data_IF_514823030291
#
_entry.id   IF_514823030291
#
_cell.length_a   1.000
_cell.length_b   1.000
_cell.length_c   1.000
_cell.angle_alpha   90.00
_cell.angle_beta   90.00
_cell.angle_gamma   90.00
#
_symmetry.space_group_name_H-M   'P 1'
#
loop_
_entity.id
_entity.type
_entity.pdbx_description
1 polymer ?
#
# COMPACT_ATOMS: atom_id res chain seq x y z
N UNK A 1 21.96 6.57 15.57
CA UNK A 1 22.63 5.76 15.79
C UNK A 1 23.47 5.53 14.84
N UNK A 2 24.70 5.74 15.17
CA UNK A 2 25.83 5.93 13.89
C UNK A 2 26.82 4.50 13.86
N UNK A 3 26.03 3.55 12.57
CA UNK A 3 26.75 2.38 12.47
C UNK A 3 28.12 2.16 12.44
N UNK A 4 28.38 0.91 12.88
CA UNK A 4 30.02 0.71 13.00
C UNK A 4 30.89 1.28 12.28
N UNK A 5 30.45 0.56 11.38
CA UNK A 5 31.07 0.67 10.12
C UNK A 5 31.26 2.73 9.45
N UNK A 6 30.76 3.37 10.29
CA UNK A 6 31.06 4.98 9.95
C UNK A 6 32.53 5.40 10.86
N UNK A 7 32.30 4.72 11.94
CA UNK A 7 33.53 4.93 13.00
C UNK A 7 34.39 3.93 13.42
N UNK A 8 35.40 4.79 12.40
CA UNK A 8 37.00 3.43 12.17
C UNK A 8 37.15 3.27 13.59
N UNK A 9 37.07 3.97 14.72
CA UNK A 9 37.70 3.92 15.94
C UNK A 9 36.79 2.31 16.45
N UNK A 10 35.63 2.36 16.45
CA UNK A 10 34.62 1.25 17.00
C UNK A 10 35.41 0.01 15.99
N UNK A 11 35.23 0.24 15.00
CA UNK A 11 36.07 -0.68 13.35
C UNK A 11 37.20 -1.81 13.92
N UNK A 12 38.23 -0.73 14.44
CA UNK A 12 39.71 -1.03 14.86
C UNK A 12 39.49 -2.04 16.14
N UNK A 13 38.66 -1.27 17.05
CA UNK A 13 38.49 -1.44 18.10
C UNK A 13 38.06 -3.03 17.99
N UNK A 14 36.54 -3.12 17.11
CA UNK A 14 36.40 -4.75 16.99
C UNK A 14 37.27 -5.63 16.48
N UNK A 15 38.34 -5.18 15.27
CA UNK A 15 39.54 -5.84 14.98
C UNK A 15 40.38 -6.14 16.16
N UNK A 16 40.68 -5.67 17.29
CA UNK A 16 41.35 -5.98 18.09
C UNK A 16 40.91 -7.11 19.18
N UNK A 17 39.60 -6.61 19.27
CA UNK A 17 38.99 -7.75 20.11
C UNK A 17 38.79 -9.74 19.15
N UNK A 18 38.96 -9.32 18.00
CA UNK A 18 38.95 -10.52 16.95
C UNK A 18 40.50 -11.01 17.10
N UNK A 19 41.62 -10.48 17.08
CA UNK A 19 42.71 -10.86 17.11
C UNK A 19 42.92 -12.07 18.27
N UNK A 20 42.26 -11.83 19.53
CA UNK A 20 42.34 -12.29 20.16
C UNK A 20 41.76 -14.07 20.83
N UNK A 21 41.03 -14.08 19.42
CA UNK A 21 40.37 -15.25 18.88
C UNK A 21 41.58 -16.21 17.82
N UNK A 22 42.14 -17.21 18.07
CA UNK A 22 42.77 -17.91 17.23
C UNK A 22 42.91 -18.21 15.84
N UNK A 23 41.23 -18.35 15.31
CA UNK A 23 40.62 -18.70 14.19
C UNK A 23 39.84 -17.89 13.77
N UNK A 24 39.85 -16.15 13.92
CA UNK A 24 39.49 -14.90 13.57
C UNK A 24 40.86 -14.33 13.07
N UNK A 25 41.66 -14.72 13.71
CA UNK A 25 43.00 -14.02 13.38
C UNK A 25 43.73 -13.13 11.76
N UNK A 26 43.11 -13.83 10.78
CA UNK A 26 43.51 -13.71 9.42
C UNK A 26 42.51 -12.45 9.33
N UNK A 27 41.17 -12.60 9.28
CA UNK A 27 40.36 -11.33 9.35
C UNK A 27 40.15 -10.44 9.93
N UNK A 28 40.98 -10.32 11.25
CA UNK A 28 41.25 -9.27 12.05
C UNK A 28 42.39 -8.58 11.63
N UNK A 29 43.35 -8.92 11.01
CA UNK A 29 44.41 -8.25 10.47
C UNK A 29 43.79 -7.59 9.50
N UNK A 30 43.36 -8.17 8.14
CA UNK A 30 42.51 -7.21 7.28
C UNK A 30 41.71 -6.10 7.62
N UNK A 31 41.00 -6.35 8.67
CA UNK A 31 39.72 -4.82 9.41
C UNK A 31 40.84 -3.94 10.16
N UNK A 32 41.94 -4.53 10.48
CA UNK A 32 43.01 -3.42 11.12
C UNK A 32 43.77 -2.84 10.01
N UNK A 33 44.20 -3.46 9.46
CA UNK A 33 45.44 -2.75 8.14
C UNK A 33 44.06 -2.33 7.27
N UNK A 34 43.18 -2.39 7.03
CA UNK A 34 42.18 -1.39 5.63
C UNK A 34 41.98 -0.14 6.81
N UNK A 35 41.61 -0.31 8.10
CA UNK A 35 41.68 0.90 8.94
C UNK A 35 42.75 1.76 9.10
N UNK A 36 43.79 1.44 9.28
CA UNK A 36 45.23 1.77 9.25
C UNK A 36 45.75 2.46 7.66
N UNK A 37 45.39 1.78 6.46
CA UNK A 37 45.44 2.44 5.31
C UNK A 37 44.26 3.88 5.18
N UNK A 38 43.23 3.70 5.61
CA UNK A 38 42.38 5.13 5.56
C UNK A 38 42.93 5.92 6.64
N UNK A 39 43.44 5.92 7.44
CA UNK A 39 44.19 6.88 8.48
C UNK A 39 45.17 7.43 7.70
N UNK A 40 46.02 6.62 7.21
CA UNK A 40 47.36 7.04 6.50
C UNK A 40 47.50 7.56 5.37
N UNK A 41 46.00 8.11 4.47
CA UNK A 41 46.06 8.43 2.99
C UNK A 41 46.39 10.71 3.37
N UNK A 42 47.14 10.77 3.15
CA UNK A 42 47.24 12.24 3.11
C UNK A 42 47.09 12.93 2.24
N UNK A 43 45.41 13.44 3.00
CA UNK A 43 45.19 14.94 2.20
C UNK A 43 43.14 15.08 1.25
N UNK A 44 42.49 15.32 2.45
CA UNK A 44 42.14 16.68 2.42
C UNK A 44 41.19 17.00 3.29
N UNK A 45 41.36 17.70 4.01
CA UNK A 45 41.57 18.68 5.27
C UNK A 45 39.93 19.18 4.68
N UNK A 46 38.61 19.49 5.53
CA UNK A 46 38.10 20.48 5.71
C UNK A 46 37.36 20.54 6.86
N UNK A 47 38.32 21.84 7.52
CA UNK A 47 38.19 22.19 9.01
C UNK A 47 36.39 22.05 9.37
N UNK A 48 36.66 21.71 10.52
CA UNK A 48 35.12 21.87 11.71
C UNK A 48 35.70 23.15 11.91
N UNK A 49 34.92 23.96 12.58
CA UNK A 49 34.94 25.23 12.62
C UNK A 49 33.79 25.51 13.79
N UNK A 50 33.40 25.37 15.10
CA UNK A 50 32.52 25.91 16.18
C UNK A 50 32.23 26.99 16.01
N UNK A 51 30.65 26.84 16.51
CA UNK A 51 30.17 28.10 17.16
C UNK A 51 28.44 27.85 17.32
N UNK A 52 28.26 27.98 18.65
CA UNK A 52 26.98 29.26 19.03
C UNK A 52 25.41 28.39 18.55
N UNK A 53 24.88 27.82 19.95
CA UNK A 53 23.95 28.22 20.74
C UNK A 53 23.55 29.44 20.47
N UNK A 54 22.00 29.35 19.19
CA UNK A 54 20.40 30.56 19.60
C UNK A 54 19.58 29.84 19.49
N UNK A 55 18.72 29.93 20.73
CA UNK A 55 17.30 29.62 20.97
C UNK A 55 16.43 30.24 20.23
N UNK A 56 15.18 29.94 19.81
CA UNK A 56 13.59 30.85 19.48
C UNK A 56 13.17 30.52 17.81
N UNK A 57 12.47 30.01 18.00
CA UNK A 57 11.49 30.26 17.96
C UNK A 57 10.36 28.86 17.60
N UNK A 58 9.68 28.87 18.50
CA UNK A 58 8.16 27.70 18.33
C UNK A 58 7.07 28.85 17.73
N UNK A 59 6.61 28.22 16.63
CA UNK A 59 5.73 28.53 16.12
C UNK A 59 4.47 27.30 15.04
N UNK A 60 3.77 27.00 16.10
CA UNK A 60 2.57 26.55 15.77
C UNK A 60 1.94 26.83 14.50
N UNK A 61 2.34 25.59 13.74
CA UNK A 61 0.73 25.98 12.56
C UNK A 61 -0.48 24.50 12.45
N UNK A 62 -1.25 24.44 13.05
CA UNK A 62 -2.06 23.13 13.34
C UNK A 62 -3.07 22.95 11.84
N UNK A 63 -3.30 21.76 12.39
CA UNK A 63 -4.33 20.86 11.55
C UNK A 63 -3.99 20.42 10.48
N UNK A 64 -3.88 18.70 10.48
CA UNK A 64 -4.62 17.65 10.28
C UNK A 64 -4.08 15.96 10.97
N UNK A 65 -5.14 15.64 11.59
CA UNK A 65 -4.81 14.45 12.24
C UNK A 65 -5.29 13.71 10.90
N UNK A 66 -4.75 12.96 9.85
CA UNK A 66 -5.45 12.07 9.01
C UNK A 66 -4.26 11.05 10.01
N UNK A 67 -5.18 10.20 10.89
CA UNK A 67 -4.61 8.53 10.63
C UNK A 67 -4.26 7.95 9.71
N UNK A 68 -2.98 7.92 9.11
CA UNK A 68 -2.48 7.11 8.37
C UNK A 68 -2.20 5.66 8.75
N UNK A 69 -2.79 4.83 9.29
CA UNK A 69 -3.36 3.13 9.50
C UNK A 69 -3.60 2.50 8.38
N UNK A 70 -2.82 2.34 7.83
CA UNK A 70 -2.68 1.38 6.53
C UNK A 70 -1.13 0.65 6.37
N UNK A 71 -1.07 -0.11 7.05
CA UNK A 71 -0.31 -1.56 6.57
C UNK A 71 -0.76 -2.36 6.29
N UNK A 72 -0.38 -2.83 4.62
CA UNK A 72 -1.20 -4.36 4.54
C UNK A 72 -0.43 -5.66 4.80
N UNK A 73 -1.52 -6.22 4.86
CA UNK A 73 -1.24 -7.63 6.11
C UNK A 73 -0.95 -8.34 4.77
N UNK A 74 0.04 -9.74 4.56
CA UNK A 74 -0.16 -10.32 4.07
C UNK A 74 -1.84 -11.43 4.30
N UNK A 75 -2.47 -11.35 2.85
CA UNK A 75 -3.32 -12.41 3.10
C UNK A 75 -2.80 -13.73 2.94
N UNK A 76 -2.31 -14.51 4.02
CA UNK A 76 -2.17 -15.68 3.37
C UNK A 76 -3.94 -16.06 2.95
N UNK A 77 -3.42 -17.81 2.54
CA UNK A 77 -4.88 -18.60 2.10
C UNK A 77 -5.61 -18.47 3.37
N UNK A 78 -5.40 -18.88 4.29
CA UNK A 78 -6.29 -19.00 5.32
C UNK A 78 -7.83 -17.53 5.93
N UNK A 79 -7.38 -16.75 5.07
CA UNK A 79 -7.89 -15.24 5.15
C UNK A 79 -9.04 -15.36 3.67
N UNK A 80 -8.73 -16.29 2.67
CA UNK A 80 -9.37 -16.73 1.28
C UNK A 80 -11.08 -16.86 1.73
N UNK A 81 -11.22 -17.02 3.05
CA UNK A 81 -12.52 -18.02 3.21
C UNK A 81 -12.99 -16.61 4.07
N UNK A 82 -12.91 -15.82 4.47
CA UNK A 82 -13.69 -14.34 4.89
C UNK A 82 -13.98 -13.77 3.99
N UNK A 83 -12.62 -13.50 2.75
CA UNK A 83 -13.00 -12.59 1.64
C UNK A 83 -14.43 -13.21 0.73
N UNK A 84 -14.39 -14.34 0.85
CA UNK A 84 -15.36 -15.46 0.50
C UNK A 84 -16.80 -15.35 0.80
N UNK A 85 -16.51 -15.04 2.09
CA UNK A 85 -17.91 -15.05 2.87
C UNK A 85 -18.27 -13.69 2.68
N UNK A 86 -17.79 -12.31 2.48
CA UNK A 86 -18.00 -11.17 1.90
C UNK A 86 -18.63 -11.37 1.36
N UNK A 87 -18.20 -11.90 0.04
CA UNK A 87 -18.69 -12.14 -1.13
C UNK A 87 -20.11 -13.00 -1.23
N UNK A 88 -19.82 -13.61 -0.88
CA UNK A 88 -20.90 -14.50 -0.72
C UNK A 88 -22.55 -13.99 0.36
N UNK A 89 -22.25 -13.12 0.96
CA UNK A 89 -23.60 -12.19 1.85
C UNK A 89 -23.27 -11.14 0.51
N UNK A 90 -22.83 -10.31 0.05
CA UNK A 90 -23.10 -9.50 -1.42
C UNK A 90 -23.74 -10.47 -2.12
N UNK A 91 -23.73 -11.64 -2.88
CA UNK A 91 -24.22 -11.91 -3.57
C UNK A 91 -25.75 -12.67 -2.86
N UNK A 92 -25.83 -12.89 -1.61
CA UNK A 92 -27.50 -13.16 -1.10
C UNK A 92 -28.03 -11.95 -1.27
N UNK A 93 -27.40 -10.64 -0.37
CA UNK A 93 -28.13 -9.45 -0.87
C UNK A 93 -28.70 -9.25 -2.36
N UNK A 94 -27.88 -9.24 -3.55
CA UNK A 94 -27.86 -9.38 -4.99
C UNK A 94 -29.24 -9.78 -5.30
N UNK A 95 -29.31 -11.50 -4.93
CA UNK A 95 -30.43 -12.12 -4.97
C UNK A 95 -31.54 -12.04 -4.19
N UNK A 96 -31.80 -11.53 -3.32
CA UNK A 96 -32.49 -11.27 -2.37
C UNK A 96 -33.38 -9.51 -3.09
N UNK A 97 -32.56 -8.75 -3.17
CA UNK A 97 -32.57 -7.55 -3.41
C UNK A 97 -33.40 -7.07 -4.66
N UNK A 98 -32.68 -7.89 -5.96
CA UNK A 98 -32.86 -7.74 -7.62
C UNK A 98 -34.43 -8.13 -7.60
N UNK A 99 -34.62 -9.22 -7.20
CA UNK A 99 -36.29 -9.74 -7.25
C UNK A 99 -37.37 -8.53 -6.76
N UNK A 100 -36.96 -8.35 -5.32
CA UNK A 100 -37.72 -7.10 -3.97
C UNK A 100 -38.10 -6.07 -5.32
N UNK A 101 -36.89 -5.40 -5.83
CA UNK A 101 -37.55 -4.33 -6.16
C UNK A 101 -38.10 -4.37 -7.72
N UNK A 102 -37.48 -5.43 -8.19
CA UNK A 102 -38.12 -5.54 -9.87
C UNK A 102 -39.93 -5.42 -9.25
N UNK A 103 -40.14 -6.41 -8.51
CA UNK A 103 -41.78 -6.30 -8.16
C UNK A 103 -42.03 -5.03 -7.42
N UNK A 104 -41.74 -4.22 -6.81
CA UNK A 104 -42.05 -3.03 -5.89
C UNK A 104 -41.85 -1.50 -7.10
N UNK A 105 -41.65 -1.14 -7.92
CA UNK A 105 -41.31 -0.68 -8.88
C UNK A 105 -42.06 -0.98 -9.98
N UNK A 106 -42.95 -0.14 -10.63
CA UNK A 106 -43.94 -0.27 -11.33
C UNK A 106 -43.55 0.14 -13.15
N UNK A 107 -42.79 1.43 -12.68
CA UNK A 107 -42.46 2.21 -13.83
C UNK A 107 -40.90 2.18 -14.06
N UNK A 108 -40.31 1.40 -15.45
CA UNK A 108 -39.12 1.22 -15.93
C UNK A 108 -38.79 3.01 -16.30
N UNK A 109 -39.33 3.96 -16.61
CA UNK A 109 -39.01 4.90 -17.11
C UNK A 109 -38.63 5.82 -15.97
N UNK A 110 -39.71 5.66 -14.70
CA UNK A 110 -39.23 6.41 -13.30
C UNK A 110 -37.93 6.55 -12.58
N UNK A 111 -37.69 4.56 -12.79
CA UNK A 111 -36.50 4.39 -12.15
C UNK A 111 -35.24 4.95 -13.22
N UNK A 112 -35.05 4.54 -14.18
CA UNK A 112 -34.03 5.32 -15.57
C UNK A 112 -33.64 6.76 -14.94
N UNK A 113 -35.05 7.31 -15.15
CA UNK A 113 -35.24 8.59 -15.11
C UNK A 113 -34.31 9.70 -13.48
N UNK A 114 -34.88 8.51 -12.76
CA UNK A 114 -34.61 9.06 -11.32
C UNK A 114 -32.78 8.80 -11.29
N UNK A 115 -32.56 7.44 -11.60
CA UNK A 115 -31.13 6.99 -11.54
C UNK A 115 -30.44 8.13 -12.51
N UNK A 116 -30.59 8.37 -13.80
CA UNK A 116 -30.21 9.14 -14.63
C UNK A 116 -29.82 10.32 -14.03
N UNK A 117 -30.33 11.13 -13.14
CA UNK A 117 -30.68 12.38 -12.71
C UNK A 117 -29.54 12.13 -11.22
N UNK A 118 -29.39 10.83 -10.58
CA UNK A 118 -28.95 11.03 -9.38
C UNK A 118 -27.44 10.88 -9.94
N UNK A 119 -26.92 9.47 -10.78
CA UNK A 119 -25.66 9.15 -11.12
C UNK A 119 -25.79 8.76 -13.13
N UNK A 120 -25.34 10.39 -13.38
CA UNK A 120 -25.07 10.50 -14.96
C UNK A 120 -24.45 9.86 -15.41
N UNK A 121 -23.19 9.67 -14.94
CA UNK A 121 -22.55 8.25 -15.36
C UNK A 121 -22.67 7.05 -15.83
N UNK A 122 -24.02 6.91 -15.32
CA UNK A 122 -24.77 5.42 -15.82
C UNK A 122 -25.68 5.66 -17.38
N UNK A 123 -25.60 6.43 -17.59
CA UNK A 123 -26.90 7.44 -18.53
C UNK A 123 -26.40 6.33 -19.76
N UNK A 124 -25.15 5.94 -20.32
CA UNK A 124 -25.02 5.25 -21.61
C UNK A 124 -25.08 3.97 -21.04
N UNK A 125 -24.92 2.72 -20.06
CA UNK A 125 -25.34 1.84 -19.24
C UNK A 125 -26.95 1.82 -19.29
N UNK A 126 -27.26 2.35 -18.83
CA UNK A 126 -28.94 2.76 -19.13
C UNK A 126 -29.94 2.65 -19.84
N UNK A 127 -29.21 3.05 -21.07
CA UNK A 127 -29.93 3.46 -22.41
C UNK A 127 -30.46 2.25 -22.98
N UNK A 128 -29.95 1.28 -22.33
CA UNK A 128 -30.49 0.06 -23.31
C UNK A 128 -31.48 -0.75 -22.23
N UNK A 129 -31.27 -0.54 -21.16
CA UNK A 129 -32.02 -1.24 -20.43
C UNK A 129 -33.51 -1.37 -20.52
N UNK A 130 -34.39 -2.60 -20.78
CA UNK A 130 -35.36 -2.19 -21.27
C UNK A 130 -36.84 -2.76 -20.46
N UNK A 131 -35.73 -3.23 -18.77
CA UNK A 131 -36.42 -3.82 -17.64
C UNK A 131 -35.98 -3.46 -16.36
N UNK A 132 -37.30 -3.26 -15.32
CA UNK A 132 -36.28 -2.82 -14.45
C UNK A 132 -35.22 -3.59 -13.61
N UNK A 133 -35.59 -5.26 -14.32
CA UNK A 133 -34.08 -6.07 -13.76
C UNK A 133 -33.05 -6.05 -14.35
N UNK A 134 -33.10 -5.43 -16.20
CA UNK A 134 -31.75 -4.77 -16.66
C UNK A 134 -31.26 -3.51 -15.94
N UNK A 135 -31.80 -2.92 -15.34
CA UNK A 135 -31.27 -1.65 -14.42
C UNK A 135 -30.73 -2.11 -13.46
N UNK A 136 -31.73 -2.93 -12.86
CA UNK A 136 -30.97 -3.78 -11.14
C UNK A 136 -29.60 -4.28 -11.80
N UNK A 137 -29.65 -4.56 -12.67
CA UNK A 137 -28.16 -5.52 -12.99
C UNK A 137 -26.71 -4.61 -13.23
N UNK A 138 -27.43 -3.67 -14.22
CA UNK A 138 -26.52 -2.32 -13.57
C UNK A 138 -25.85 -1.92 -12.80
N UNK A 139 -26.94 -1.29 -12.27
CA UNK A 139 -26.67 -0.70 -10.86
C UNK A 139 -25.58 -2.30 -9.74
N UNK A 140 -26.32 -2.86 -9.90
CA UNK A 140 -25.41 -4.43 -8.96
C UNK A 140 -24.47 -4.39 -8.98
N UNK A 141 -23.75 -4.10 -10.52
CA UNK A 141 -22.35 -4.42 -10.97
C UNK A 141 -21.79 -3.37 -10.71
N UNK A 142 -22.12 -2.11 -10.48
CA UNK A 142 -21.49 -0.93 -10.29
C UNK A 142 -21.23 -0.51 -8.89
N UNK A 143 -22.24 -1.35 -7.83
CA UNK A 143 -21.78 -1.55 -6.29
C UNK A 143 -20.66 -2.86 -6.29
N UNK A 144 -20.05 -2.18 -4.78
CA UNK A 144 -18.79 -3.03 -4.42
C UNK A 144 -19.43 -3.71 -3.04
N UNK A 145 -18.73 -4.34 -2.45
CA UNK A 145 -18.82 -5.03 -1.30
C UNK A 145 -18.64 -4.42 -0.26
N UNK A 146 -18.67 -3.21 -0.35
CA UNK A 146 -18.50 -1.87 0.87
C UNK A 146 -19.31 -0.67 0.62
N UNK A 147 -19.77 -0.53 -0.37
CA UNK A 147 -20.63 0.22 -0.97
C UNK A 147 -22.04 -0.13 -2.03
N UNK A 148 -23.15 0.13 -1.31
CA UNK A 148 -24.21 -0.27 -1.85
C UNK A 148 -25.11 1.15 -2.05
N UNK A 149 -24.68 1.53 -1.77
CA UNK A 149 -25.31 3.39 -1.38
C UNK A 149 -26.51 3.91 -3.08
N UNK A 150 -25.95 3.08 -3.74
CA UNK A 150 -27.45 2.78 -5.16
C UNK A 150 -28.49 2.26 -4.63
N UNK A 151 -28.18 1.52 -4.07
CA UNK A 151 -29.70 0.32 -3.78
C UNK A 151 -29.95 0.84 -2.72
N UNK A 152 -29.45 1.16 -2.04
CA UNK A 152 -29.96 2.48 -0.66
C UNK A 152 -30.85 3.24 -1.26
N UNK A 153 -30.03 4.30 -2.08
CA UNK A 153 -31.03 5.58 -2.37
C UNK A 153 -31.98 5.23 -3.89
N UNK A 154 -32.28 4.27 -3.98
CA UNK A 154 -33.39 3.03 -4.88
C UNK A 154 -34.49 2.79 -4.13
N UNK A 155 -33.99 2.23 -2.90
CA UNK A 155 -34.96 1.78 -1.68
C UNK A 155 -35.61 3.13 -0.95
N UNK A 156 -34.86 3.77 -0.53
CA UNK A 156 -35.64 5.04 0.31
C UNK A 156 -36.14 6.35 -1.09
N UNK A 157 -35.89 5.94 -2.32
CA UNK A 157 -37.04 7.08 -3.37
C UNK A 157 -38.21 5.96 -3.55
N UNK A 158 -38.21 4.75 -3.75
CA UNK A 158 -39.47 4.19 -4.02
C UNK A 158 -40.23 3.73 -2.83
N UNK A 159 -39.53 3.88 -1.20
CA UNK A 159 -39.88 3.45 -0.20
C UNK A 159 -40.47 2.56 -0.04
N UNK A 160 -39.53 0.91 -0.78
CA UNK A 160 -39.37 0.13 -0.58
C UNK A 160 -39.15 -0.91 1.11
N UNK A 161 -39.98 -0.72 2.09
CA UNK A 161 -39.66 -1.02 3.15
C UNK A 161 -39.34 -2.40 3.66
N UNK A 162 -39.84 -3.28 2.45
CA UNK A 162 -39.02 -4.84 2.76
C UNK A 162 -37.95 -4.71 2.47
N UNK A 163 -37.17 -4.26 1.67
CA UNK A 163 -35.60 -4.37 1.32
C UNK A 163 -34.66 -3.63 2.24
N UNK A 164 -35.04 -2.71 3.43
CA UNK A 164 -34.43 -2.02 4.89
C UNK A 164 -34.04 -3.38 5.63
N UNK A 165 -34.50 -4.40 5.86
CA UNK A 165 -33.55 -5.13 7.12
C UNK A 165 -32.86 -6.09 6.30
N UNK A 166 -32.90 -6.67 4.31
CA UNK A 166 -31.97 -6.63 4.13
C UNK A 166 -30.45 -6.18 3.98
N UNK A 167 -30.69 -5.14 3.62
CA UNK A 167 -29.78 -4.08 3.81
C UNK A 167 -29.13 -4.09 4.90
N UNK A 168 -29.92 -3.70 6.03
CA UNK A 168 -29.33 -3.89 7.72
C UNK A 168 -28.82 -5.16 7.96
N UNK A 169 -28.87 -6.10 7.66
CA UNK A 169 -28.39 -7.66 8.21
C UNK A 169 -27.44 -7.29 6.83
N UNK A 170 -26.94 -7.34 5.85
CA UNK A 170 -25.79 -7.30 4.99
C UNK A 170 -24.73 -6.06 5.62
N UNK A 171 -24.88 -4.66 6.09
CA UNK A 171 -24.33 -3.93 6.86
C UNK A 171 -23.43 -4.11 7.92
N UNK A 172 -24.02 -4.70 8.76
CA UNK A 172 -23.80 -5.75 10.01
C UNK A 172 -23.09 -7.07 9.88
N UNK A 173 -22.83 -7.70 8.74
CA UNK A 173 -22.21 -9.05 8.40
C UNK A 173 -21.13 -8.06 8.07
N UNK A 174 -21.33 -7.37 7.11
CA UNK A 174 -19.79 -6.49 7.15
C UNK A 174 -19.08 -6.35 7.52
N UNK A 175 -19.54 -5.04 8.65
CA UNK A 175 -19.57 -4.57 9.71
C UNK A 175 -18.45 -5.46 10.57
N UNK A 176 -19.23 -6.49 10.85
CA UNK A 176 -18.89 -7.69 12.07
C UNK A 176 -17.24 -8.37 11.28
N UNK A 177 -17.09 -8.62 9.59
CA UNK A 177 -16.10 -9.61 9.54
C UNK A 177 -15.01 -8.55 8.95
N UNK A 178 -15.58 -7.21 8.77
CA UNK A 178 -14.36 -6.35 8.92
C UNK A 178 -14.03 -5.93 10.31
N UNK A 179 -14.61 -6.18 11.43
CA UNK A 179 -14.41 -5.52 12.56
C UNK A 179 -13.44 -7.00 13.18
N UNK A 180 -13.87 -8.13 12.76
CA UNK A 180 -12.77 -9.58 13.08
C UNK A 180 -11.91 -9.26 12.00
N UNK A 181 -12.09 -8.61 11.15
CA UNK A 181 -10.65 -8.07 10.06
C UNK A 181 -9.48 -7.54 10.39
N UNK A 182 -10.32 -6.34 10.98
CA UNK A 182 -9.34 -5.33 11.92
C UNK A 182 -8.55 -5.77 13.17
N UNK A 183 -9.42 -6.67 14.12
CA UNK A 183 -9.03 -7.20 15.27
C UNK A 183 -7.58 -8.15 15.13
N UNK A 184 -7.89 -9.04 14.29
CA UNK A 184 -7.11 -10.26 13.85
C UNK A 184 -6.18 -8.70 13.32
N UNK A 185 -5.80 -8.24 12.46
CA UNK A 185 -4.87 -7.64 11.72
C UNK A 185 -3.95 -7.38 13.10
N UNK A 186 -4.37 -6.18 13.75
CA UNK A 186 -4.25 -5.65 15.60
C UNK A 186 -3.60 -6.95 15.90
N UNK A 187 -3.75 -7.81 16.33
CA UNK A 187 -3.23 -9.31 17.09
C UNK A 187 -1.91 -9.65 15.93
N UNK A 188 -2.39 -9.90 14.84
CA UNK A 188 -1.09 -9.78 14.15
C UNK A 188 0.33 -8.76 13.66
N UNK A 189 0.06 -7.89 13.83
CA UNK A 189 0.78 -6.62 13.56
C UNK A 189 2.33 -7.47 14.62
N UNK A 190 3.25 -7.54 13.19
CA UNK A 190 4.48 -8.34 13.97
C UNK A 190 5.33 -7.23 15.20
N UNK A 191 5.45 -7.43 16.77
CA UNK A 191 6.10 -6.78 17.06
C UNK A 191 7.27 -5.91 17.18
N UNK A 192 8.09 -6.41 16.00
CA UNK A 192 9.40 -5.68 15.35
C UNK A 192 9.07 -5.32 14.55
N UNK A 193 7.97 -4.27 13.77
CA UNK A 193 8.23 -3.02 13.15
C UNK A 193 9.58 -2.03 13.07
N UNK A 194 10.57 -2.27 13.98
CA UNK A 194 12.02 -1.54 13.63
C UNK A 194 12.84 -2.46 12.86
N UNK A 195 12.72 -3.33 12.63
CA UNK A 195 13.95 -3.58 11.67
C UNK A 195 12.92 -4.10 10.08
N UNK A 196 12.33 -2.95 9.72
CA UNK A 196 11.75 -2.96 8.39
C UNK A 196 12.02 -1.66 7.07
N UNK A 197 12.62 -1.83 6.37
CA UNK A 197 12.95 -0.73 5.20
C UNK A 197 11.55 -0.40 4.82
N UNK A 198 11.44 0.38 4.17
CA UNK A 198 10.25 0.96 3.39
C UNK A 198 10.56 1.55 2.00
N UNK A 199 10.16 0.78 1.42
CA UNK A 199 10.34 0.57 -0.23
C UNK A 199 8.78 1.59 -0.58
N UNK A 200 9.48 2.54 -1.77
CA UNK A 200 8.36 3.45 -2.23
C UNK A 200 8.12 3.72 -3.82
N UNK A 201 7.42 3.37 -4.18
CA UNK A 201 7.29 3.47 -5.63
C UNK A 201 6.47 4.43 -6.00
N UNK A 202 6.99 5.42 -6.90
CA UNK A 202 6.21 6.60 -7.56
C UNK A 202 6.10 6.00 -9.16
N UNK A 203 4.45 5.95 -9.58
CA UNK A 203 4.30 5.41 -10.92
C UNK A 203 3.73 6.70 -11.72
N UNK A 204 3.56 7.02 -13.04
CA UNK A 204 3.10 7.65 -13.68
C UNK A 204 1.78 6.83 -13.99
N UNK A 205 1.13 6.02 -13.25
CA UNK A 205 -0.07 5.19 -13.68
C UNK A 205 -1.46 6.18 -13.62
N UNK A 206 -2.40 6.17 -14.29
CA UNK A 206 -3.76 6.39 -13.97
C UNK A 206 -4.45 5.37 -13.15
N UNK A 207 -4.96 5.80 -12.09
CA UNK A 207 -5.59 5.39 -10.91
C UNK A 207 -7.01 4.14 -11.72
N UNK A 208 -7.21 4.63 -12.19
CA UNK A 208 -8.39 3.60 -13.12
C UNK A 208 -8.15 2.71 -14.07
N UNK A 209 -6.82 2.57 -14.45
CA UNK A 209 -6.65 1.81 -15.60
C UNK A 209 -5.68 0.64 -15.18
N UNK A 210 -5.38 0.42 -13.81
CA UNK A 210 -4.28 -0.29 -13.07
C UNK A 210 -4.75 -1.20 -12.10
N UNK A 211 -4.80 -2.12 -12.17
CA UNK A 211 -5.45 -3.29 -10.84
C UNK A 211 -4.61 -3.79 -10.16
N UNK A 212 -4.56 -4.69 -9.05
CA UNK A 212 -3.96 -5.35 -7.99
C UNK A 212 -3.05 -6.49 -8.46
N UNK A 213 -2.98 -6.95 -10.12
CA UNK A 213 -2.47 -7.89 -10.52
C UNK A 213 -1.30 -7.17 -11.04
N UNK A 214 -1.85 -5.84 -11.67
CA UNK A 214 -0.15 -5.00 -12.13
C UNK A 214 0.83 -4.16 -10.91
N UNK A 215 -0.13 -4.17 -9.94
CA UNK A 215 1.17 -4.01 -8.62
C UNK A 215 1.89 -5.77 -8.27
N UNK A 216 1.28 -6.55 -8.23
CA UNK A 216 2.07 -7.85 -8.35
C UNK A 216 2.93 -8.28 -8.95
N UNK A 217 2.27 -8.04 -10.84
CA UNK A 217 3.44 -7.88 -11.68
C UNK A 217 4.79 -7.14 -11.51
N UNK A 218 4.33 -5.98 -10.95
CA UNK A 218 5.42 -4.76 -10.62
C UNK A 218 6.48 -5.34 -9.62
N UNK A 219 5.68 -5.70 -8.04
CA UNK A 219 6.60 -6.00 -7.45
C UNK A 219 7.91 -7.55 -7.88
N UNK A 220 7.03 -8.28 -8.38
CA UNK A 220 7.27 -9.53 -9.46
C UNK A 220 8.73 -9.22 -9.90
N UNK A 221 8.51 -7.90 -11.03
CA UNK A 221 9.67 -7.59 -12.16
C UNK A 221 10.93 -6.66 -11.18
N UNK A 222 10.60 -6.21 -9.69
CA UNK A 222 11.45 -5.12 -9.13
C UNK A 222 11.98 -6.13 -8.67
N UNK A 223 11.87 -7.27 -7.77
CA UNK A 223 12.31 -7.55 -6.63
C UNK A 223 12.45 -9.29 -6.82
N UNK A 224 11.62 -10.20 -8.18
CA UNK A 224 11.68 -11.19 -8.40
C UNK A 224 10.86 -12.24 -7.23
N UNK A 225 12.54 -13.21 -7.18
CA UNK A 225 12.08 -14.22 -5.14
C UNK A 225 12.03 -13.80 -4.25
N UNK A 226 12.32 -11.88 -4.08
CA UNK A 226 12.18 -11.46 -3.23
C UNK A 226 10.96 -10.75 -2.51
N UNK A 227 9.97 -10.93 -3.54
CA UNK A 227 8.90 -10.20 -3.56
C UNK A 227 7.97 -10.67 -2.61
N UNK A 228 8.03 -12.16 -2.37
CA UNK A 228 7.39 -12.68 -1.27
C UNK A 228 7.68 -12.08 0.25
N UNK A 229 8.86 -11.65 0.30
CA UNK A 229 8.82 -10.86 1.49
C UNK A 229 8.80 -9.57 1.50
N UNK A 230 8.54 -8.95 0.57
CA UNK A 230 7.87 -7.04 0.58
C UNK A 230 5.97 -7.51 0.51
N UNK A 231 6.43 -7.00 1.80
CA UNK A 231 4.64 -6.31 2.52
C UNK A 231 4.28 -5.00 2.00
N UNK A 232 3.32 -4.85 0.94
CA UNK A 232 2.69 -3.97 0.42
C UNK A 232 2.29 -2.99 1.69
N UNK A 233 2.65 -1.87 1.75
CA UNK A 233 1.85 -0.96 3.22
C UNK A 233 0.46 -0.17 2.66
N UNK A 234 0.39 0.64 2.09
CA UNK A 234 -0.30 1.28 1.11
C UNK A 234 -0.57 1.67 0.23
N UNK A 235 -1.36 2.39 -0.68
CA UNK A 235 -1.53 3.18 -2.05
C UNK A 235 -1.94 4.30 -2.08
N UNK A 236 -1.36 5.36 -2.37
CA UNK A 236 -2.06 6.86 -2.41
C UNK A 236 -2.59 6.83 -3.85
N UNK A 237 -3.81 7.67 -3.77
CA UNK A 237 -4.00 7.99 -5.53
C UNK A 237 -3.60 9.37 -5.17
N UNK A 238 -4.00 10.20 -6.70
CA UNK A 238 -3.77 11.42 -7.36
C UNK A 238 -3.28 11.48 -8.50
N UNK A 239 -2.49 12.63 -8.91
CA UNK A 239 -2.23 12.48 -10.47
C UNK A 239 -0.50 11.23 -10.59
N UNK A 240 -0.72 10.97 -9.32
CA UNK A 240 0.61 9.24 -9.92
C UNK A 240 -0.19 8.51 -8.52
N UNK A 241 0.15 7.50 -8.73
CA UNK A 241 0.14 6.20 -7.87
C UNK A 241 1.49 6.30 -6.96
N UNK A 242 1.33 5.79 -5.53
CA UNK A 242 1.93 5.78 -4.79
C UNK A 242 2.16 4.36 -4.20
N UNK A 243 3.01 3.76 -4.38
CA UNK A 243 2.91 2.28 -3.61
C UNK A 243 4.15 2.84 -2.58
N UNK A 244 3.70 2.00 -1.06
CA UNK A 244 4.70 1.99 0.00
C UNK A 244 4.52 0.80 0.12
N UNK A 245 5.92 0.24 0.56
CA UNK A 245 5.85 -1.37 0.54
C UNK A 245 7.22 -1.47 1.71
N UNK A 246 6.98 -2.62 2.95
CA UNK A 246 7.92 -2.78 3.38
C UNK A 246 8.96 -4.19 3.29
N UNK A 247 9.76 -3.88 3.59
CA UNK A 247 10.57 -5.42 3.86
C UNK A 247 12.07 -5.22 4.80
N UNK A 248 12.02 -6.53 5.35
CA UNK A 248 12.99 -6.86 6.37
C UNK A 248 14.29 -6.00 5.96
N UNK A 249 14.71 -5.17 7.29
CA UNK A 249 16.52 -5.05 6.50
C UNK A 249 17.22 -5.51 6.54
N UNK A 250 17.31 -6.46 6.97
CA UNK A 250 18.69 -7.86 6.40
C UNK A 250 18.40 -7.89 4.53
N UNK A 251 17.48 -7.57 4.28
CA UNK A 251 17.23 -7.60 2.78
C UNK A 251 17.83 -6.06 1.92
N UNK A 252 18.17 -5.68 2.91
CA UNK A 252 18.22 -3.81 1.74
C UNK A 252 19.20 -4.08 0.78
N UNK A 253 20.75 -4.51 0.81
CA UNK A 253 21.14 -4.85 0.03
C UNK A 253 20.98 -5.59 -1.03
N UNK A 254 19.86 -6.50 -0.99
CA UNK A 254 19.63 -7.61 -1.92
C UNK A 254 18.67 -6.66 -2.87
N UNK A 255 17.67 -5.83 -1.99
CA UNK A 255 16.67 -5.41 -2.94
C UNK A 255 17.41 -4.16 -3.45
N UNK A 256 18.32 -3.21 -3.12
CA UNK A 256 18.82 -2.33 -3.99
C UNK A 256 19.62 -2.84 -5.22
N UNK A 257 20.18 -3.64 -4.80
CA UNK A 257 21.10 -4.69 -6.31
C UNK A 257 19.79 -4.95 -7.40
N UNK A 258 18.91 -5.43 -6.57
CA UNK A 258 17.85 -6.07 -7.88
C UNK A 258 16.79 -4.85 -8.27
N UNK A 259 16.70 -4.21 -7.59
CA UNK A 259 15.92 -3.00 -8.04
C UNK A 259 16.61 -1.91 -9.27
N UNK A 260 18.42 -2.10 -8.64
CA UNK A 260 18.74 -1.33 -9.69
C UNK A 260 19.32 -2.30 -11.04
N UNK A 261 19.39 -3.88 -10.80
CA UNK A 261 19.45 -4.55 -12.13
C UNK A 261 18.16 -4.35 -12.89
N UNK A 262 16.73 -3.93 -12.36
CA UNK A 262 15.73 -4.51 -13.44
C UNK A 262 15.18 -2.61 -13.59
N UNK A 263 15.86 -1.96 -13.58
CA UNK A 263 15.42 -0.34 -13.22
C UNK A 263 14.76 -0.21 -14.86
N UNK A 264 15.63 -0.29 -15.97
CA UNK A 264 15.30 -0.11 -16.98
C UNK A 264 13.93 -0.96 -17.39
N UNK A 265 13.71 -2.06 -16.62
CA UNK A 265 12.24 -2.67 -17.57
C UNK A 265 11.04 -2.09 -16.21
N UNK A 266 11.47 -1.38 -14.52
CA UNK A 266 10.55 -0.51 -14.13
C UNK A 266 10.04 0.75 -14.59
N UNK A 267 11.13 1.29 -15.21
CA UNK A 267 11.35 2.96 -15.87
C UNK A 267 10.36 2.72 -17.31
N UNK A 268 10.47 1.11 -18.13
CA UNK A 268 9.45 1.43 -19.97
C UNK A 268 8.55 0.40 -19.47
N UNK A 269 8.34 -0.60 -18.34
CA UNK A 269 7.23 -1.23 -18.71
C UNK A 269 5.89 -0.75 -17.34
N UNK A 270 6.61 0.12 -16.39
CA UNK A 270 5.44 0.59 -15.30
C UNK A 270 5.24 1.90 -15.05
N UNK A 271 6.58 2.57 -15.89
CA UNK A 271 6.26 3.99 -15.97
C UNK A 271 6.56 4.48 -15.25
N UNK A 272 7.60 4.04 -14.05
CA UNK A 272 8.56 4.25 -12.92
C UNK A 272 8.97 6.00 -13.04
N UNK A 273 8.39 6.58 -12.19
CA UNK A 273 9.26 8.18 -11.88
C UNK A 273 9.61 8.37 -10.75
N UNK A 274 9.75 7.27 -9.69
CA UNK A 274 10.66 7.56 -8.53
C UNK A 274 10.20 5.83 -7.56
N UNK A 275 11.71 6.26 -7.77
CA UNK A 275 12.12 4.76 -6.43
C UNK A 275 12.69 5.08 -5.60
N UNK A 276 12.76 4.90 -4.03
CA UNK A 276 13.17 4.79 -2.77
C UNK A 276 13.47 3.67 -2.26
N UNK A 277 14.01 2.73 -1.44
CA UNK A 277 14.21 2.03 -0.89
C UNK A 277 15.24 2.44 0.33
N UNK A 278 14.33 2.01 1.94
CA UNK A 278 15.13 3.06 3.19
C UNK A 278 15.53 4.78 2.62
N UNK A 279 16.59 4.75 3.33
CA UNK A 279 17.13 6.41 3.15
C UNK A 279 18.07 6.43 1.27
N UNK A 280 18.01 5.28 0.75
CA UNK A 280 18.41 5.47 -0.25
C UNK A 280 17.19 5.68 -1.65
N UNK A 281 17.69 6.91 -2.73
CA UNK A 281 17.17 6.62 -4.31
C UNK A 281 17.36 5.93 -5.12
N UNK A 282 16.99 5.23 -5.32
CA UNK A 282 17.50 4.44 -6.60
C UNK A 282 17.39 4.74 -8.10
N UNK A 283 15.77 5.29 -8.03
CA UNK A 283 15.61 6.34 -9.34
C UNK A 283 14.71 7.68 -8.79
N UNK A 284 15.03 8.56 -9.21
CA UNK A 284 14.75 10.06 -9.62
C UNK A 284 14.15 10.63 -10.55
N UNK A 285 13.39 10.75 -11.59
CA UNK A 285 13.22 11.54 -12.86
C UNK A 285 13.43 12.71 -12.93
N UNK A 286 13.45 13.18 -11.27
CA UNK A 286 13.11 14.47 -11.26
C UNK A 286 14.86 15.12 -10.84
N UNK A 287 15.74 13.83 -10.51
CA UNK A 287 17.20 13.94 -10.44
C UNK A 287 17.86 13.56 -11.66
N UNK A 288 17.61 14.47 -12.87
CA UNK A 288 18.79 14.23 -13.88
C UNK A 288 20.23 15.28 -13.30
N UNK A 289 21.14 14.43 -13.09
CA UNK A 289 22.55 14.86 -13.60
C UNK A 289 22.86 14.77 -14.49
#
# INVERSE_FOLDING_TARGET
MIAVSDDHSKLRSLGNILMELEETKPLAQDIIKDCDEIINKPGTTAAVRPDTISTVNELSTANATVSASAGKFFFNAAHQSMFDEVRGHFGILRHKIVPLITKSISSVEELKSFLQLSFPELSAELSNAESINNIMNVVVKKCRVNNISMIKIIVIRFEITEAKPLISEYEEEVKTLCGSLKDFISQNKPEHFNDFETIQFTLGWEPEEHSLDDIRNLLEEAFKELNKRIIVRSIHQGNSIIIICYAPHHLLAALLLKAQDNLTVLMKEFSLIRLTIGHYTVYDERIKV
#
